data_IF_830861372917
#
_entry.id   IF_830861372917
#
_cell.length_a   1.000
_cell.length_b   1.000
_cell.length_c   1.000
_cell.angle_alpha   90.00
_cell.angle_beta   90.00
_cell.angle_gamma   90.00
#
_symmetry.space_group_name_H-M   'P 1'
#
loop_
_entity.id
_entity.type
_entity.pdbx_description
1 polymer ?
#
# COMPACT_ATOMS: atom_id res chain seq x y z
N UNK A 1 -40.43 50.09 73.68
CA UNK A 1 -40.26 50.44 72.50
C UNK A 1 -39.62 51.10 71.44
N UNK A 2 -38.74 49.77 71.08
CA UNK A 2 -37.88 50.71 69.82
C UNK A 2 -37.98 50.14 68.11
N UNK A 3 -38.43 50.77 67.35
CA UNK A 3 -38.83 50.52 66.25
C UNK A 3 -37.52 50.14 65.27
N UNK A 4 -37.31 49.29 64.64
CA UNK A 4 -36.40 48.96 63.50
C UNK A 4 -36.37 48.90 62.05
N UNK A 5 -36.57 49.77 61.26
CA UNK A 5 -36.53 49.74 59.81
C UNK A 5 -35.97 49.08 59.14
N UNK A 6 -36.46 48.00 58.46
CA UNK A 6 -35.74 47.08 57.46
C UNK A 6 -35.39 47.46 56.26
N UNK A 7 -34.14 47.65 55.69
CA UNK A 7 -33.49 48.08 54.72
C UNK A 7 -33.62 47.03 53.79
N UNK A 8 -34.45 47.41 52.82
CA UNK A 8 -34.39 45.80 51.81
C UNK A 8 -33.03 46.66 50.69
N UNK A 9 -32.13 45.81 51.23
CA UNK A 9 -30.88 45.66 49.73
C UNK A 9 -31.63 44.85 48.40
N UNK A 10 -31.39 45.12 47.30
CA UNK A 10 -31.68 44.74 46.26
C UNK A 10 -29.72 44.31 45.41
N UNK A 11 -29.85 42.88 45.88
CA UNK A 11 -28.57 42.64 45.13
C UNK A 11 -28.51 41.89 43.89
N UNK A 12 -27.89 42.85 42.69
CA UNK A 12 -28.19 42.51 40.92
C UNK A 12 -27.17 41.45 41.00
N UNK A 13 -27.16 40.17 40.91
CA UNK A 13 -26.85 38.81 40.28
C UNK A 13 -26.40 39.46 38.90
N UNK A 14 -25.41 39.45 37.96
CA UNK A 14 -25.17 39.63 37.34
C UNK A 14 -24.63 37.88 36.66
N UNK A 15 -25.13 37.61 35.92
CA UNK A 15 -24.61 36.08 35.46
C UNK A 15 -24.00 35.65 34.20
N UNK A 16 -22.33 36.27 34.18
CA UNK A 16 -21.46 35.95 33.44
C UNK A 16 -21.69 34.38 32.56
N UNK A 17 -22.12 34.59 31.08
CA UNK A 17 -22.37 33.25 30.72
C UNK A 17 -21.04 33.14 30.03
N UNK A 18 -19.79 32.64 30.59
CA UNK A 18 -18.99 31.62 29.71
C UNK A 18 -19.16 30.72 29.37
N UNK A 19 -19.28 31.35 27.35
CA UNK A 19 -19.22 30.59 26.49
C UNK A 19 -18.04 29.99 26.11
N UNK A 20 -18.02 28.52 26.44
CA UNK A 20 -16.96 27.48 26.41
C UNK A 20 -17.05 27.01 24.80
N UNK A 21 -16.41 27.62 23.95
CA UNK A 21 -15.87 27.57 22.83
C UNK A 21 -15.33 25.85 23.00
N UNK A 22 -16.04 24.63 22.92
CA UNK A 22 -15.82 23.59 22.36
C UNK A 22 -15.00 23.28 21.49
N UNK A 23 -13.69 23.61 21.17
CA UNK A 23 -12.81 23.53 20.33
C UNK A 23 -13.01 21.67 19.98
N UNK A 24 -13.87 21.43 18.94
CA UNK A 24 -13.55 19.80 18.19
C UNK A 24 -12.21 19.39 17.91
N UNK A 25 -11.22 19.23 18.49
CA UNK A 25 -9.81 18.88 17.96
C UNK A 25 -10.38 17.77 16.93
N UNK A 26 -10.42 18.53 15.65
CA UNK A 26 -10.43 17.34 14.41
C UNK A 26 -9.61 16.57 14.67
N UNK A 27 -9.40 15.24 15.43
CA UNK A 27 -8.69 13.97 15.08
C UNK A 27 -7.68 14.25 13.93
N UNK A 28 -6.75 14.09 13.53
CA UNK A 28 -5.67 13.89 12.83
C UNK A 28 -5.98 12.44 12.65
N UNK A 29 -5.98 12.51 11.47
CA UNK A 29 -6.47 11.05 11.05
C UNK A 29 -4.93 10.66 11.01
N UNK A 30 -4.83 9.08 11.86
CA UNK A 30 -3.97 8.55 12.54
C UNK A 30 -2.46 8.44 11.32
N UNK A 31 -1.92 8.83 11.38
CA UNK A 31 -0.56 8.90 10.04
C UNK A 31 -0.08 7.77 10.16
N UNK A 32 0.21 6.82 8.90
CA UNK A 32 0.56 5.63 8.76
C UNK A 32 1.78 5.30 9.16
N UNK A 33 1.82 4.02 9.82
CA UNK A 33 3.13 3.65 10.17
C UNK A 33 4.04 4.17 9.18
N UNK A 34 5.55 4.33 9.31
CA UNK A 34 6.39 4.32 8.68
C UNK A 34 7.08 3.08 7.81
N UNK A 35 6.79 2.57 6.71
CA UNK A 35 7.28 1.54 6.02
C UNK A 35 8.21 1.64 5.41
N UNK A 36 8.95 2.81 4.88
CA UNK A 36 9.95 2.96 4.40
C UNK A 36 11.44 2.60 4.94
N UNK A 37 12.02 1.88 4.30
CA UNK A 37 13.53 1.55 4.15
C UNK A 37 14.21 2.49 5.00
N UNK A 38 14.50 2.48 5.78
CA UNK A 38 15.62 3.57 6.51
C UNK A 38 16.94 3.56 5.76
N UNK A 39 17.79 5.15 5.76
CA UNK A 39 18.82 5.00 4.65
C UNK A 39 20.19 4.80 5.11
N UNK A 40 19.89 4.25 6.89
CA UNK A 40 21.41 3.58 7.49
C UNK A 40 20.70 2.08 7.00
N UNK A 41 19.16 1.04 6.80
CA UNK A 41 19.89 -0.12 6.53
C UNK A 41 19.65 -0.27 5.20
N UNK A 42 20.30 0.25 4.07
CA UNK A 42 20.94 0.21 3.24
C UNK A 42 22.08 -0.13 2.94
N UNK A 43 22.34 -1.67 2.54
CA UNK A 43 23.57 -2.40 2.31
C UNK A 43 24.33 -1.53 1.42
N UNK A 44 24.24 -0.54 0.34
CA UNK A 44 24.84 -0.38 -0.21
C UNK A 44 24.51 1.24 -0.62
N UNK A 45 25.69 1.73 -1.26
CA UNK A 45 26.12 3.21 -1.38
C UNK A 45 24.96 3.57 -2.35
N UNK A 46 24.96 2.94 -3.62
CA UNK A 46 23.63 3.29 -4.82
C UNK A 46 22.30 3.22 -3.76
N UNK A 47 22.02 2.31 -3.12
CA UNK A 47 20.30 2.12 -2.51
C UNK A 47 20.47 3.11 -1.50
N UNK A 48 21.09 3.48 -0.55
CA UNK A 48 21.37 4.46 0.49
C UNK A 48 21.12 5.84 -0.36
N UNK A 49 21.97 6.58 -1.33
CA UNK A 49 22.32 7.69 -1.96
C UNK A 49 20.18 7.60 -2.82
N UNK A 50 19.65 6.62 -3.67
CA UNK A 50 18.73 6.68 -3.81
C UNK A 50 17.61 7.02 -2.80
N UNK A 51 17.46 6.11 -1.79
CA UNK A 51 17.01 6.09 -0.67
C UNK A 51 16.63 7.63 0.50
N UNK A 52 18.04 7.74 0.27
CA UNK A 52 18.21 8.97 0.40
C UNK A 52 17.01 10.81 -0.48
N UNK A 53 18.00 10.95 -1.40
CA UNK A 53 17.51 11.56 -2.30
C UNK A 53 15.54 11.41 -2.90
N UNK A 54 14.82 10.02 -2.49
CA UNK A 54 13.47 10.10 -2.80
C UNK A 54 12.97 9.94 -1.85
N UNK A 55 13.57 9.63 -0.72
CA UNK A 55 12.73 9.71 0.77
C UNK A 55 11.09 10.22 0.69
N UNK A 56 10.97 11.38 0.94
CA UNK A 56 9.40 12.08 0.56
C UNK A 56 9.08 11.62 -0.34
N UNK A 57 8.88 11.02 -1.32
CA UNK A 57 7.95 10.17 -3.09
C UNK A 57 8.13 8.75 -1.98
N UNK A 58 9.14 8.24 -1.22
CA UNK A 58 8.50 7.25 -0.53
C UNK A 58 7.50 6.83 0.24
N UNK A 59 7.56 8.43 1.04
CA UNK A 59 6.47 8.64 2.18
C UNK A 59 5.23 9.08 1.53
N UNK A 60 5.43 9.35 0.98
CA UNK A 60 4.04 9.72 -0.10
C UNK A 60 3.57 8.52 -0.53
N UNK A 61 4.37 7.58 -1.24
CA UNK A 61 3.60 6.37 -1.39
C UNK A 61 3.05 5.56 -0.37
N UNK A 62 3.86 5.71 1.12
CA UNK A 62 3.40 4.77 1.91
C UNK A 62 1.87 5.58 2.08
N UNK A 63 1.81 6.54 2.19
CA UNK A 63 0.65 7.53 2.56
C UNK A 63 -0.78 7.46 1.51
N UNK A 64 -0.57 7.04 0.59
CA UNK A 64 -1.33 7.21 -0.21
C UNK A 64 -2.14 5.51 -0.63
N UNK A 65 -1.07 4.57 0.07
CA UNK A 65 -1.49 3.36 -0.30
C UNK A 65 -2.28 3.12 1.19
N UNK A 66 -1.89 3.53 2.21
CA UNK A 66 -2.81 3.49 3.70
C UNK A 66 -4.13 4.15 3.54
N UNK A 67 -4.00 5.43 2.56
CA UNK A 67 -5.63 6.20 2.56
C UNK A 67 -6.18 5.27 1.64
N UNK A 68 -5.90 5.29 0.20
CA UNK A 68 -6.14 4.76 -0.99
C UNK A 68 -6.56 3.29 -1.22
N UNK A 69 -6.55 2.68 -0.56
CA UNK A 69 -5.80 1.20 -0.69
C UNK A 69 -5.91 0.41 0.31
N UNK A 70 -6.76 0.97 1.88
CA UNK A 70 -6.66 -0.08 3.46
C UNK A 70 -6.65 -1.31 3.49
N UNK A 71 -7.10 -2.05 1.90
CA UNK A 71 -7.35 -3.76 2.12
C UNK A 71 -5.55 -3.84 1.82
N UNK A 72 -4.61 -3.13 1.47
CA UNK A 72 -2.92 -3.41 1.42
C UNK A 72 -2.21 -2.78 2.39
N UNK A 73 -1.52 -4.15 3.54
CA UNK A 73 -1.17 -3.52 4.54
C UNK A 73 0.63 -3.87 4.00
N UNK A 74 0.82 -2.46 4.28
CA UNK A 74 2.54 -2.70 3.59
C UNK A 74 3.21 -3.38 4.65
N UNK A 75 4.01 -4.31 3.94
CA UNK A 75 5.09 -4.47 5.11
C UNK A 75 5.97 -3.77 5.85
N UNK A 76 6.65 -3.95 7.01
CA UNK A 76 7.65 -3.13 7.84
C UNK A 76 8.82 -3.05 6.68
N UNK A 77 9.93 -1.80 6.58
CA UNK A 77 10.32 -2.11 5.43
C UNK A 77 10.28 -2.35 3.82
N UNK A 78 8.91 -2.39 3.49
CA UNK A 78 8.00 -3.24 2.71
C UNK A 78 8.83 -1.79 1.50
N UNK A 79 8.60 -0.48 1.36
CA UNK A 79 9.27 0.47 0.43
C UNK A 79 10.50 0.67 0.25
N UNK A 80 11.30 0.28 -0.47
CA UNK A 80 12.76 0.70 -0.87
C UNK A 80 13.27 0.22 -1.90
N UNK A 81 14.32 0.86 -1.54
CA UNK A 81 15.80 0.44 -3.38
C UNK A 81 16.22 -0.99 -2.67
N UNK A 82 15.90 -2.01 -3.75
CA UNK A 82 16.39 -3.16 -3.63
C UNK A 82 17.35 -3.67 -4.71
N UNK A 83 18.35 -4.91 -4.50
CA UNK A 83 18.81 -5.38 -5.58
C UNK A 83 17.73 -6.64 -5.99
N UNK A 84 17.49 -6.81 -7.07
CA UNK A 84 16.60 -8.28 -7.49
C UNK A 84 17.99 -9.43 -7.34
N UNK A 85 17.45 -10.12 -6.38
CA UNK A 85 18.57 -11.38 -6.23
C UNK A 85 19.03 -12.39 -7.73
N UNK A 86 18.10 -12.14 -8.53
CA UNK A 86 18.30 -13.23 -10.23
C UNK A 86 18.72 -11.92 -11.19
N UNK A 87 18.97 -11.04 -10.95
CA UNK A 87 19.86 -9.91 -11.73
C UNK A 87 21.07 -9.81 -11.34
N UNK A 88 22.18 -9.96 -12.03
CA UNK A 88 23.77 -9.54 -11.84
C UNK A 88 23.68 -7.91 -12.13
N UNK A 89 25.08 -7.77 -11.07
CA UNK A 89 25.19 -6.53 -11.77
C UNK A 89 24.90 -5.53 -9.92
N UNK A 90 24.95 -4.15 -10.04
CA UNK A 90 24.27 -3.44 -9.11
C UNK A 90 23.24 -2.54 -9.61
N UNK A 91 22.30 -3.56 -10.05
CA UNK A 91 20.55 -2.97 -9.97
C UNK A 91 20.02 -2.68 -9.10
N UNK A 92 19.04 -1.74 -9.28
CA UNK A 92 18.49 -1.25 -8.06
C UNK A 92 16.40 -1.15 -8.66
N UNK A 93 15.93 -1.70 -7.88
CA UNK A 93 14.47 -1.67 -8.08
C UNK A 93 13.60 -1.01 -6.68
N UNK A 94 12.93 0.15 -7.19
CA UNK A 94 12.01 0.65 -6.60
C UNK A 94 11.40 -0.94 -6.26
N UNK A 95 11.43 -1.21 -5.08
CA UNK A 95 10.25 -2.28 -4.17
C UNK A 95 8.99 -2.06 -3.42
N UNK A 96 7.98 -2.77 -3.96
CA UNK A 96 6.51 -1.87 -2.76
C UNK A 96 6.33 -3.98 -2.32
N UNK A 97 6.51 -3.53 -1.54
CA UNK A 97 6.15 -5.17 -0.32
C UNK A 97 4.69 -5.36 0.44
N UNK A 98 3.65 -5.85 -0.35
CA UNK A 98 1.88 -6.09 0.71
C UNK A 98 1.57 -7.39 0.56
N UNK A 99 0.75 -6.59 2.04
CA UNK A 99 -0.05 -8.12 1.90
C UNK A 99 -1.28 -7.69 1.90
N UNK A 100 -2.82 -8.34 1.17
CA UNK A 100 -3.62 -7.57 0.49
C UNK A 100 -4.58 -8.84 1.53
N UNK A 101 -5.05 -8.01 2.29
CA UNK A 101 -6.23 -8.13 3.40
C UNK A 101 -7.51 -8.06 2.67
N UNK A 102 -7.80 -9.58 2.12
CA UNK A 102 -9.13 -9.84 1.38
C UNK A 102 -9.45 -11.23 1.77
N UNK A 103 -10.60 -11.66 1.63
CA UNK A 103 -11.08 -12.87 1.72
C UNK A 103 -11.31 -13.22 0.54
N UNK A 104 -10.56 -14.73 0.35
CA UNK A 104 -10.52 -15.35 -0.93
C UNK A 104 -12.03 -15.88 -1.73
N UNK A 105 -12.67 -15.79 -2.62
CA UNK A 105 -14.10 -16.43 -2.53
C UNK A 105 -13.67 -17.95 -3.21
N UNK A 106 -14.24 -18.50 -3.23
CA UNK A 106 -14.29 -20.01 -3.17
C UNK A 106 -13.77 -20.53 -4.49
N UNK A 107 -14.06 -19.57 -5.57
CA UNK A 107 -14.34 -19.28 -7.07
C UNK A 107 -12.45 -19.25 -7.03
N UNK A 108 -11.76 -18.35 -6.69
CA UNK A 108 -10.71 -17.96 -6.38
C UNK A 108 -9.78 -18.88 -5.57
N UNK A 109 -10.37 -19.88 -4.73
CA UNK A 109 -9.49 -20.65 -4.04
C UNK A 109 -9.32 -22.22 -5.26
N UNK A 110 -10.39 -22.53 -6.17
CA UNK A 110 -10.15 -23.38 -7.21
C UNK A 110 -9.71 -23.24 -8.26
N UNK A 111 -8.45 -21.95 -8.33
CA UNK A 111 -7.85 -21.78 -9.82
C UNK A 111 -6.54 -22.20 -9.14
N UNK A 112 -5.74 -22.62 -9.96
CA UNK A 112 -4.74 -23.27 -10.47
C UNK A 112 -3.61 -22.03 -9.74
N UNK A 113 -2.55 -22.53 -9.31
CA UNK A 113 -1.54 -21.22 -9.00
C UNK A 113 -0.89 -20.00 -9.67
N UNK A 114 -0.98 -20.75 -10.94
CA UNK A 114 -0.31 -19.83 -12.19
C UNK A 114 -1.75 -18.91 -12.27
N UNK A 115 -3.11 -19.42 -12.35
CA UNK A 115 -4.24 -18.16 -12.18
C UNK A 115 -4.01 -17.60 -11.11
N UNK A 116 -4.11 -18.09 -10.27
CA UNK A 116 -4.36 -17.03 -8.86
C UNK A 116 -3.08 -15.70 -8.81
N UNK A 117 -2.07 -16.04 -9.29
CA UNK A 117 -0.95 -15.08 -9.79
C UNK A 117 -1.25 -14.59 -10.88
N UNK A 118 -1.94 -14.88 -11.51
CA UNK A 118 -2.29 -14.29 -13.37
C UNK A 118 -3.49 -13.21 -12.63
N UNK A 119 -4.21 -13.53 -11.88
CA UNK A 119 -5.27 -12.75 -11.41
C UNK A 119 -4.78 -11.58 -10.53
N UNK A 120 -3.84 -11.87 -9.47
CA UNK A 120 -3.40 -10.98 -8.54
C UNK A 120 -2.38 -10.18 -9.30
N UNK A 121 -2.20 -10.51 -9.93
CA UNK A 121 -0.88 -9.76 -10.70
C UNK A 121 -1.49 -8.23 -11.51
N UNK A 122 -2.29 -9.22 -12.94
CA UNK A 122 -3.24 -8.35 -13.70
C UNK A 122 -4.46 -7.22 -12.76
N UNK A 123 -4.46 -7.49 -11.80
CA UNK A 123 -5.38 -6.46 -10.06
C UNK A 123 -4.16 -5.50 -10.13
N UNK A 124 -3.45 -5.92 -8.99
CA UNK A 124 -2.70 -5.18 -8.50
C UNK A 124 -1.29 -4.23 -8.44
N UNK A 125 -0.55 -5.41 -9.79
CA UNK A 125 0.93 -4.60 -10.53
C UNK A 125 0.46 -3.58 -11.16
N UNK A 126 -0.40 -3.51 -12.37
CA UNK A 126 -0.73 -2.47 -13.05
C UNK A 126 -1.13 -1.45 -12.15
N UNK A 127 -2.20 -0.90 -10.98
CA UNK A 127 -2.61 -0.55 -9.99
C UNK A 127 -1.24 0.25 -9.72
N UNK A 128 -0.31 -0.20 -8.93
CA UNK A 128 0.39 -0.57 -7.92
C UNK A 128 1.70 0.40 -8.28
N UNK A 129 2.10 0.19 -9.88
CA UNK A 129 2.52 0.66 -10.72
C UNK A 129 2.62 2.46 -11.02
N UNK A 130 1.30 2.26 -11.12
CA UNK A 130 1.01 3.95 -11.48
C UNK A 130 1.42 4.60 -9.81
N UNK A 131 1.24 3.82 -9.31
CA UNK A 131 1.51 4.87 -7.86
C UNK A 131 3.08 4.97 -7.25
N UNK A 132 3.56 3.79 -8.02
CA UNK A 132 4.88 3.73 -7.63
C UNK A 132 5.68 4.71 -8.35
N UNK A 133 5.71 4.59 -10.11
CA UNK A 133 6.55 5.11 -10.75
C UNK A 133 6.03 6.83 -10.86
N UNK A 134 6.30 7.42 -10.34
CA UNK A 134 6.48 9.37 -10.52
C UNK A 134 7.28 9.62 -11.43
N UNK A 135 7.46 10.66 -12.22
CA UNK A 135 8.22 11.39 -13.51
C UNK A 135 9.19 10.94 -12.92
N UNK A 136 9.85 11.57 -11.56
CA UNK A 136 11.05 11.72 -11.01
C UNK A 136 11.86 10.42 -11.21
N UNK A 137 10.82 9.29 -10.78
CA UNK A 137 11.61 7.96 -10.31
C UNK A 137 11.92 7.31 -11.35
N UNK A 138 10.80 7.69 -12.84
CA UNK A 138 10.95 7.21 -13.77
C UNK A 138 12.21 8.26 -14.64
N UNK A 139 12.71 9.10 -14.59
CA UNK A 139 13.58 9.98 -14.99
C UNK A 139 15.06 9.72 -14.13
N UNK A 140 14.92 8.70 -12.88
CA UNK A 140 16.43 8.71 -12.43
C UNK A 140 17.28 7.44 -13.06
N UNK A 141 18.31 7.61 -13.28
CA UNK A 141 19.17 7.25 -14.11
C UNK A 141 19.69 6.03 -13.30
N UNK A 142 19.87 5.86 -11.44
CA UNK A 142 19.88 4.97 -11.05
C UNK A 142 19.31 3.93 -10.69
N UNK A 143 17.86 4.22 -11.08
CA UNK A 143 16.95 3.15 -11.22
C UNK A 143 16.67 2.24 -12.36
N UNK A 144 16.53 0.46 -11.85
CA UNK A 144 16.77 0.03 -12.98
C UNK A 144 15.34 -0.49 -13.43
N UNK A 145 14.33 -0.57 -12.85
CA UNK A 145 13.41 -1.02 -12.72
C UNK A 145 12.45 -0.90 -11.00
N UNK A 146 11.27 -1.58 -11.19
CA UNK A 146 10.36 -1.71 -10.31
C UNK A 146 9.80 -3.27 -9.68
N UNK A 147 9.59 -3.29 -8.23
CA UNK A 147 9.22 -4.64 -7.74
C UNK A 147 7.96 -4.68 -7.38
N UNK A 148 6.89 -5.15 -7.39
CA UNK A 148 5.62 -5.11 -6.91
C UNK A 148 5.86 -6.95 -5.90
N UNK A 149 6.01 -6.71 -4.48
CA UNK A 149 5.68 -8.24 -4.15
C UNK A 149 4.13 -8.01 -3.67
N UNK A 150 3.31 -8.63 -3.61
CA UNK A 150 2.21 -8.84 -3.13
C UNK A 150 1.28 -10.33 -2.55
N UNK A 151 1.38 -10.58 -1.42
CA UNK A 151 1.31 -11.64 -0.28
C UNK A 151 -0.36 -11.75 -0.22
N UNK A 152 -1.23 -12.83 -0.24
CA UNK A 152 -2.56 -13.15 0.13
C UNK A 152 -2.82 -14.66 1.15
N UNK A 153 -3.93 -14.71 1.37
CA UNK A 153 -4.56 -15.56 1.45
C UNK A 153 -4.85 -16.69 0.49
N UNK A 154 -4.44 -17.74 0.93
CA UNK A 154 -4.44 -19.16 -0.95
C UNK A 154 -5.95 -19.43 -0.17
N UNK A 155 -6.36 -19.53 1.21
CA UNK A 155 -7.77 -20.15 1.45
C UNK A 155 -8.04 -19.73 2.79
N UNK A 156 -9.26 -19.90 2.98
CA UNK A 156 -9.81 -19.49 4.08
C UNK A 156 -8.93 -20.90 5.02
N UNK A 157 -8.58 -20.59 6.20
CA UNK A 157 -8.06 -21.41 7.57
C UNK A 157 -9.07 -22.11 8.10
N UNK A 158 -8.58 -23.65 7.84
CA UNK A 158 -9.79 -24.53 8.76
C UNK A 158 -9.40 -24.35 10.39
N UNK A 159 -10.73 -24.55 10.73
CA UNK A 159 -10.40 -24.14 12.51
C UNK A 159 -9.46 -24.65 12.86
N UNK A 160 -8.07 -23.94 14.16
CA UNK A 160 -6.88 -24.12 14.30
C UNK A 160 -5.91 -24.67 13.80
N UNK A 161 -5.92 -24.10 12.61
CA UNK A 161 -4.71 -24.22 11.48
C UNK A 161 -4.12 -22.80 10.79
N UNK A 162 -2.82 -22.33 10.94
CA UNK A 162 -2.40 -21.36 10.68
C UNK A 162 -3.19 -20.86 8.90
N UNK A 163 -3.00 -19.71 8.86
CA UNK A 163 -3.20 -19.11 7.49
C UNK A 163 -2.23 -19.72 6.61
N UNK A 164 -2.51 -20.10 5.38
CA UNK A 164 -1.32 -20.36 4.16
C UNK A 164 -1.34 -19.30 3.47
N UNK A 165 -0.44 -18.35 3.28
CA UNK A 165 0.02 -17.35 2.39
C UNK A 165 0.31 -17.50 1.11
N UNK A 166 -0.05 -17.26 0.03
CA UNK A 166 0.78 -17.38 -1.27
C UNK A 166 1.33 -15.76 -1.74
N UNK A 167 2.58 -16.11 -2.12
CA UNK A 167 2.93 -14.73 -2.56
C UNK A 167 3.53 -14.34 -4.17
N UNK A 168 3.49 -13.57 -4.43
CA UNK A 168 4.08 -13.39 -5.78
C UNK A 168 4.90 -12.25 -6.22
N UNK A 169 6.13 -12.15 -6.56
CA UNK A 169 7.16 -10.68 -6.61
C UNK A 169 7.15 -11.01 -8.18
N UNK A 170 6.76 -9.67 -8.43
CA UNK A 170 7.11 -9.04 -9.72
C UNK A 170 8.11 -7.88 -10.18
N UNK A 171 9.04 -8.51 -11.07
CA UNK A 171 10.04 -7.58 -10.94
C UNK A 171 9.94 -7.13 -12.83
N UNK A 172 10.04 -6.03 -13.12
CA UNK A 172 9.37 -5.20 -14.07
C UNK A 172 10.57 -4.23 -14.55
N UNK A 173 10.87 -3.97 -15.81
CA UNK A 173 12.43 -3.50 -16.06
C UNK A 173 11.82 -1.84 -16.54
N UNK A 174 12.53 -0.53 -15.91
CA UNK A 174 11.98 0.26 -15.89
C UNK A 174 11.76 0.70 -17.87
N UNK A 175 12.02 0.41 -18.19
CA UNK A 175 11.64 0.80 -20.00
C UNK A 175 10.28 0.10 -20.14
N UNK A 176 9.87 -0.90 -19.94
CA UNK A 176 8.74 -1.52 -19.75
C UNK A 176 7.88 -0.76 -19.02
N UNK A 177 7.62 -0.48 -17.55
CA UNK A 177 6.95 0.38 -16.93
C UNK A 177 6.87 1.40 -17.63
N UNK A 178 7.84 2.34 -18.20
CA UNK A 178 7.36 3.55 -18.99
C UNK A 178 6.74 3.30 -20.02
N UNK A 179 6.73 1.87 -20.56
CA UNK A 179 5.98 2.33 -22.04
C UNK A 179 4.59 2.10 -21.35
N UNK A 180 4.43 1.36 -20.54
CA UNK A 180 2.71 0.82 -20.13
C UNK A 180 2.41 2.14 -19.18
N UNK A 181 3.45 2.74 -18.47
CA UNK A 181 2.41 4.52 -18.15
C UNK A 181 1.85 5.17 -19.30
N UNK A 182 3.12 5.12 -20.32
CA UNK A 182 2.56 5.77 -21.65
C UNK A 182 1.29 5.11 -22.80
N UNK A 183 0.92 4.42 -21.94
CA UNK A 183 0.03 3.55 -22.83
C UNK A 183 0.65 2.72 -24.06
N UNK A 184 1.84 2.31 -24.03
CA UNK A 184 2.50 1.67 -25.26
C UNK A 184 2.14 0.41 -24.96
N UNK A 185 2.56 -0.53 -23.99
CA UNK A 185 2.09 -1.40 -23.45
C UNK A 185 0.84 -1.74 -22.56
N UNK A 186 -0.10 -3.18 -22.86
CA UNK A 186 -1.06 -2.76 -21.92
C UNK A 186 -0.41 -4.15 -20.77
N UNK A 187 -1.33 -4.56 -19.72
CA UNK A 187 -1.00 -5.47 -19.08
C UNK A 187 -1.12 -6.48 -19.61
N UNK A 188 -0.54 -7.23 -20.40
CA UNK A 188 -0.34 -8.62 -21.77
C UNK A 188 0.67 -8.44 -21.81
N UNK A 189 1.57 -7.79 -22.17
CA UNK A 189 3.10 -7.18 -22.55
C UNK A 189 3.86 -6.76 -21.56
N UNK A 190 2.57 -6.21 -19.92
CA UNK A 190 3.28 -6.33 -18.45
C UNK A 190 3.57 -7.99 -18.45
N UNK A 191 3.04 -8.66 -18.18
CA UNK A 191 2.51 -9.87 -18.08
C UNK A 191 3.74 -10.84 -18.42
N UNK A 192 3.98 -10.41 -19.79
CA UNK A 192 4.81 -11.33 -20.68
C UNK A 192 6.59 -10.79 -20.22
N UNK A 193 6.17 -9.44 -20.04
CA UNK A 193 8.08 -8.89 -20.36
C UNK A 193 8.06 -8.74 -18.51
N UNK A 194 7.85 -9.51 -17.45
CA UNK A 194 7.84 -9.42 -15.96
C UNK A 194 8.83 -10.47 -15.60
N UNK A 195 9.43 -10.69 -15.10
CA UNK A 195 10.15 -11.75 -14.14
C UNK A 195 9.39 -11.77 -12.82
N UNK A 196 8.60 -13.21 -13.05
CA UNK A 196 7.84 -13.03 -11.53
C UNK A 196 8.18 -14.76 -11.04
N UNK A 197 8.36 -14.28 -9.43
CA UNK A 197 8.73 -15.68 -8.91
C UNK A 197 7.26 -15.66 -7.95
N UNK A 198 7.11 -16.51 -7.34
CA UNK A 198 6.07 -17.48 -6.63
C UNK A 198 5.91 -18.02 -5.19
N UNK A 199 5.51 -18.51 -4.26
CA UNK A 199 5.98 -19.02 -3.06
C UNK A 199 4.54 -19.72 -2.33
N UNK A 200 4.50 -20.54 -2.24
CA UNK A 200 2.81 -21.25 -1.49
C UNK A 200 3.73 -21.18 -0.27
N UNK A 201 3.08 -20.64 0.46
CA UNK A 201 3.65 -20.11 2.47
C UNK A 201 5.20 -20.19 1.95
N UNK A 202 6.10 -20.58 2.55
CA UNK A 202 7.57 -20.90 2.68
C UNK A 202 7.76 -21.70 1.25
N UNK A 203 7.38 -22.16 0.97
CA UNK A 203 7.77 -23.42 -0.78
C UNK A 203 7.67 -22.20 -1.43
N UNK A 204 8.97 -22.08 -2.59
CA UNK A 204 9.50 -21.56 -3.58
C UNK A 204 9.01 -22.36 -4.89
N UNK A 205 7.76 -21.91 -5.84
CA UNK A 205 7.63 -22.35 -6.47
C UNK A 205 8.47 -22.39 -7.80
N UNK A 206 8.99 -21.54 -8.13
CA UNK A 206 9.98 -20.90 -9.04
C UNK A 206 9.37 -19.61 -9.86
N UNK A 207 9.93 -19.82 -11.07
CA UNK A 207 9.38 -18.50 -12.10
C UNK A 207 8.07 -19.10 -12.53
N UNK A 208 6.96 -18.17 -12.43
CA UNK A 208 5.78 -18.14 -13.26
C UNK A 208 5.81 -17.36 -14.49
N UNK A 209 5.21 -17.91 -15.24
CA UNK A 209 4.40 -16.28 -16.43
C UNK A 209 2.88 -15.85 -16.39
N UNK A 210 2.65 -15.17 -15.45
CA UNK A 210 1.16 -14.45 -15.59
C UNK A 210 0.65 -14.49 -16.87
N UNK A 211 -1.12 -14.71 -17.35
CA UNK A 211 -1.12 -14.50 -17.85
C UNK A 211 -1.87 -13.27 -18.12
N UNK A 212 -2.44 -12.02 -18.62
CA UNK A 212 -3.29 -11.19 -18.69
C UNK A 212 -4.61 -11.72 -17.89
N UNK A 213 -5.47 -11.60 -17.12
CA UNK A 213 -6.02 -11.91 -16.61
C UNK A 213 -7.48 -10.72 -16.74
N UNK A 214 -8.54 -11.11 -17.47
CA UNK A 214 -9.86 -10.57 -17.54
C UNK A 214 -11.18 -10.72 -16.60
N UNK A 215 -10.72 -11.24 -15.74
CA UNK A 215 -12.15 -12.33 -14.91
C UNK A 215 -12.38 -10.68 -14.20
N UNK A 216 -13.48 -10.63 -13.66
CA UNK A 216 -14.71 -9.94 -12.89
C UNK A 216 -13.74 -9.88 -11.21
N UNK A 217 -13.13 -9.52 -10.88
CA UNK A 217 -12.27 -9.93 -9.78
C UNK A 217 -12.98 -9.22 -8.39
N UNK A 218 -13.75 -8.74 -8.95
CA UNK A 218 -14.80 -7.76 -7.65
C UNK A 218 -15.70 -8.83 -7.22
N UNK A 219 -16.05 -9.76 -8.09
CA UNK A 219 -16.96 -11.15 -7.69
C UNK A 219 -15.92 -12.13 -7.12
N UNK A 220 -14.93 -12.42 -7.55
CA UNK A 220 -14.09 -13.79 -7.14
C UNK A 220 -13.03 -13.13 -5.81
N UNK A 221 -12.49 -11.84 -5.61
CA UNK A 221 -11.68 -11.40 -4.60
C UNK A 221 -12.52 -10.15 -3.49
N UNK A 222 -13.56 -10.15 -2.56
CA UNK A 222 -14.21 -9.75 -2.10
C UNK A 222 -13.51 -8.56 -1.34
N UNK A 223 -13.17 -7.31 -1.50
CA UNK A 223 -13.11 -6.21 -0.67
C UNK A 223 -13.98 -5.71 0.37
N UNK A 224 -13.90 -6.62 1.41
CA UNK A 224 -15.32 -6.58 2.64
C UNK A 224 -14.67 -5.31 3.72
N UNK A 225 -15.96 -4.03 3.22
CA UNK A 225 -16.29 -3.39 4.69
C UNK A 225 -14.89 -1.69 4.34
N UNK A 226 -14.50 -1.77 3.24
CA UNK A 226 -13.65 -0.59 2.97
C UNK A 226 -14.59 1.13 2.74
N UNK A 227 -14.60 2.07 3.74
CA UNK A 227 -14.57 3.01 3.22
C UNK A 227 -13.88 3.55 3.24
N UNK A 228 -13.73 4.79 1.85
CA UNK A 228 -12.88 5.74 1.71
C UNK A 228 -12.18 6.99 2.61
N UNK A 229 -11.34 7.46 2.89
CA UNK A 229 -11.43 8.56 3.78
C UNK A 229 -11.82 10.15 3.41
N UNK A 230 -13.07 10.13 3.46
CA UNK A 230 -13.56 11.85 2.45
C UNK A 230 -12.50 12.80 2.87
N UNK A 231 -11.46 12.59 3.57
CA UNK A 231 -10.36 13.97 4.00
C UNK A 231 -9.36 13.55 2.53
N UNK A 232 -9.16 12.47 2.23
CA UNK A 232 -8.37 12.08 1.06
C UNK A 232 -8.70 12.01 0.09
N UNK A 233 -8.34 12.79 -1.21
CA UNK A 233 -8.20 12.31 -2.80
C UNK A 233 -8.24 11.42 -3.37
N UNK A 234 -8.33 10.60 -3.66
CA UNK A 234 -8.04 9.45 -4.47
C UNK A 234 -7.78 8.99 -5.53
N UNK A 235 -6.60 9.02 -6.39
CA UNK A 235 -6.68 9.41 -8.00
C UNK A 235 -7.61 7.85 -8.66
#
# INVERSE_FOLDING_TARGET
MINIKLGRALASLAAAATLTLSGSTASAADAPADRVLQPDRYTSDRGRALGQKHQGALRDLNAKIYHCMPWLDVKPEGIGFYKPKHIDGDTRYLSLNVNVDQQPAPEFTRLSVQDRVSAMFSRYVPHLLRSMATNDLLKEPNLDGFTVIASWLKAEPASGQPAVMETAAAFIPKPLVTDFLRGRAGVAQLAEGAHVIAWDGETKLGVIKPKAWADDFVLTYKVAGYTPDPRVTCP
#
